data_IF_994019455952
#
_entry.id   IF_994019455952
#
_cell.length_a   1.000
_cell.length_b   1.000
_cell.length_c   1.000
_cell.angle_alpha   90.00
_cell.angle_beta   90.00
_cell.angle_gamma   90.00
#
_symmetry.space_group_name_H-M   'P 1'
#
loop_
_entity.id
_entity.type
_entity.pdbx_description
1 polymer ?
#
# COMPACT_ATOMS: atom_id res chain seq x y z
N UNK A 1 23.07 -19.54 5.70
CA UNK A 1 22.98 -19.17 6.99
C UNK A 1 22.53 -17.47 6.24
N UNK A 2 21.27 -16.96 6.19
CA UNK A 2 20.76 -15.46 5.70
C UNK A 2 20.37 -14.63 6.71
N UNK A 3 20.74 -13.73 7.19
CA UNK A 3 20.22 -12.73 7.98
C UNK A 3 18.85 -11.95 7.37
N UNK A 4 18.10 -11.53 8.84
CA UNK A 4 16.97 -10.57 8.76
C UNK A 4 16.71 -9.82 9.77
N UNK A 5 17.50 -8.67 9.58
CA UNK A 5 17.04 -7.84 10.82
C UNK A 5 16.32 -6.91 10.73
N UNK A 6 15.96 -6.07 11.45
CA UNK A 6 15.56 -4.85 11.69
C UNK A 6 15.39 -4.43 12.88
N UNK A 7 16.81 -3.34 12.95
CA UNK A 7 17.02 -2.72 14.27
C UNK A 7 16.11 -1.92 14.89
N UNK A 8 15.08 -1.11 13.92
CA UNK A 8 13.79 -0.15 14.43
C UNK A 8 12.92 -0.93 14.88
N UNK A 9 12.81 -1.83 14.22
CA UNK A 9 11.85 -2.97 14.43
C UNK A 9 11.62 -3.92 15.89
N UNK A 10 12.88 -3.68 16.47
CA UNK A 10 12.89 -5.00 17.17
C UNK A 10 13.44 -6.70 16.21
N UNK A 11 13.88 -6.65 15.49
CA UNK A 11 13.64 -8.14 14.45
C UNK A 11 15.15 -8.69 13.81
N UNK A 12 15.40 -9.76 14.65
CA UNK A 12 16.39 -10.14 14.80
C UNK A 12 16.48 -11.88 14.15
N UNK A 13 16.13 -12.17 13.01
CA UNK A 13 15.82 -13.12 12.33
C UNK A 13 17.08 -14.21 11.23
N UNK A 14 16.68 -15.18 11.55
CA UNK A 14 18.20 -15.88 11.27
C UNK A 14 17.60 -17.34 9.98
N UNK A 15 17.73 -16.97 8.87
CA UNK A 15 17.01 -18.27 7.89
C UNK A 15 18.37 -19.11 7.64
N UNK A 16 18.09 -20.42 8.19
CA UNK A 16 19.03 -21.49 7.97
C UNK A 16 18.07 -22.27 6.85
N UNK A 17 19.37 -22.44 5.74
CA UNK A 17 18.64 -23.46 5.05
C UNK A 17 19.72 -25.44 5.43
N UNK A 18 19.60 -25.76 5.49
CA UNK A 18 20.32 -27.44 5.78
C UNK A 18 19.52 -28.68 4.75
N UNK A 19 20.93 -28.78 4.60
CA UNK A 19 20.62 -30.52 3.06
C UNK A 19 20.08 -31.55 4.38
N UNK A 20 18.86 -31.94 4.29
CA UNK A 20 18.70 -33.60 4.74
C UNK A 20 18.44 -34.66 3.96
N UNK A 21 18.33 -35.84 3.87
CA UNK A 21 18.04 -36.70 3.38
C UNK A 21 17.07 -36.34 2.33
N UNK A 22 15.72 -35.96 2.70
CA UNK A 22 14.54 -35.99 1.89
C UNK A 22 15.05 -34.34 1.35
N UNK A 23 15.47 -33.76 0.94
CA UNK A 23 15.77 -32.72 0.54
C UNK A 23 16.30 -31.19 0.78
N UNK A 24 15.86 -30.19 1.13
CA UNK A 24 16.41 -29.10 1.75
C UNK A 24 15.77 -28.60 3.39
N UNK A 25 15.96 -28.57 4.19
CA UNK A 25 14.87 -28.13 5.28
C UNK A 25 15.15 -26.55 5.27
N UNK A 26 14.41 -25.81 5.50
CA UNK A 26 14.60 -24.22 6.00
C UNK A 26 13.88 -24.49 7.69
N UNK A 27 14.84 -23.94 8.15
CA UNK A 27 14.33 -23.13 9.62
C UNK A 27 14.68 -21.74 10.18
N UNK A 28 13.77 -20.91 10.43
CA UNK A 28 13.75 -19.48 10.57
C UNK A 28 14.22 -19.40 12.31
N UNK A 29 15.56 -19.36 12.60
CA UNK A 29 15.76 -19.02 14.08
C UNK A 29 14.73 -17.15 14.41
N UNK A 30 14.49 -16.90 15.59
CA UNK A 30 14.09 -15.52 15.58
C UNK A 30 15.07 -15.57 17.01
N UNK A 31 15.35 -14.65 17.32
CA UNK A 31 16.44 -14.02 18.87
C UNK A 31 15.76 -12.87 19.43
N UNK A 32 15.81 -12.76 20.48
CA UNK A 32 15.21 -11.83 21.70
C UNK A 32 15.89 -10.13 21.09
N UNK A 33 17.22 -10.51 21.01
CA UNK A 33 18.01 -9.14 21.31
C UNK A 33 19.02 -8.59 20.40
N UNK A 34 19.88 -7.97 20.28
CA UNK A 34 20.97 -7.57 19.66
C UNK A 34 22.25 -8.62 19.38
N UNK A 35 22.61 -8.77 21.00
CA UNK A 35 24.08 -9.67 21.37
C UNK A 35 23.66 -11.41 21.57
N UNK A 36 21.96 -11.67 21.56
CA UNK A 36 22.02 -12.92 21.49
C UNK A 36 22.12 -13.37 19.92
N UNK A 37 21.48 -12.31 19.03
CA UNK A 37 21.60 -12.45 17.36
C UNK A 37 23.23 -12.78 16.98
N UNK A 38 24.04 -12.05 16.96
CA UNK A 38 24.84 -11.43 16.77
C UNK A 38 26.12 -13.02 17.57
N UNK A 39 25.44 -13.65 18.72
CA UNK A 39 26.16 -14.98 18.90
C UNK A 39 25.71 -16.11 18.15
N UNK A 40 24.34 -16.23 18.03
CA UNK A 40 23.95 -16.94 16.64
C UNK A 40 24.22 -17.34 15.83
N UNK A 41 24.40 -15.82 15.18
CA UNK A 41 24.88 -16.06 13.18
C UNK A 41 25.97 -16.00 13.85
N UNK A 42 27.19 -15.82 14.21
CA UNK A 42 28.82 -16.29 14.48
C UNK A 42 28.35 -17.89 14.81
N UNK A 43 27.73 -18.27 15.24
CA UNK A 43 27.58 -19.74 15.91
C UNK A 43 26.92 -20.81 14.08
N UNK A 44 26.01 -20.04 14.18
CA UNK A 44 25.32 -20.66 12.66
C UNK A 44 26.20 -20.27 11.32
N UNK A 45 27.38 -19.21 11.29
CA UNK A 45 28.49 -19.22 10.33
C UNK A 45 29.48 -19.93 10.48
N UNK A 46 30.13 -20.69 11.53
CA UNK A 46 31.24 -21.11 12.05
C UNK A 46 30.69 -22.94 11.77
N UNK A 47 29.79 -23.38 12.36
CA UNK A 47 28.94 -24.28 12.14
C UNK A 47 29.31 -24.33 10.18
N UNK A 48 28.27 -23.77 9.51
CA UNK A 48 28.02 -24.09 8.03
C UNK A 48 29.84 -23.87 7.22
N UNK A 49 30.94 -23.76 7.90
CA UNK A 49 32.30 -23.56 7.73
C UNK A 49 33.11 -24.43 7.93
N UNK A 50 32.48 -25.35 9.24
CA UNK A 50 33.28 -26.34 9.76
C UNK A 50 33.95 -26.23 10.86
N UNK A 51 34.27 -24.70 11.01
CA UNK A 51 35.19 -24.29 12.68
C UNK A 51 34.46 -24.75 13.80
N UNK A 52 35.36 -25.07 14.39
CA UNK A 52 35.31 -24.68 15.91
C UNK A 52 34.48 -23.48 16.93
N UNK A 53 34.08 -24.21 18.18
CA UNK A 53 33.36 -23.24 18.62
C UNK A 53 34.58 -22.24 19.66
N UNK A 54 35.40 -22.36 19.53
CA UNK A 54 36.77 -21.42 20.36
C UNK A 54 36.76 -20.49 20.01
N UNK A 55 36.62 -20.11 18.25
CA UNK A 55 36.71 -18.43 17.60
C UNK A 55 35.19 -18.09 18.04
N UNK A 56 34.42 -18.07 18.40
CA UNK A 56 33.05 -17.77 18.53
C UNK A 56 32.39 -16.55 19.30
N UNK A 57 33.57 -16.14 19.90
CA UNK A 57 33.33 -14.38 20.84
C UNK A 57 34.20 -13.55 19.72
N UNK A 58 35.46 -14.06 18.66
CA UNK A 58 35.94 -12.83 18.45
C UNK A 58 35.04 -12.96 17.22
N UNK A 59 34.38 -13.37 16.04
CA UNK A 59 33.65 -13.67 15.11
C UNK A 59 32.13 -12.61 15.67
N UNK A 60 32.01 -13.33 17.27
CA UNK A 60 30.43 -12.13 17.65
C UNK A 60 30.54 -10.93 17.69
N UNK A 61 31.72 -10.91 18.24
CA UNK A 61 32.65 -9.22 18.14
C UNK A 61 32.04 -8.69 16.71
N UNK A 62 32.72 -9.09 15.87
CA UNK A 62 32.70 -8.60 14.25
C UNK A 62 31.25 -9.01 13.77
N UNK A 63 30.13 -9.17 14.54
CA UNK A 63 28.76 -9.01 13.81
C UNK A 63 28.33 -8.05 14.66
N UNK A 64 28.49 -7.63 15.85
CA UNK A 64 28.44 -6.73 16.55
C UNK A 64 29.03 -5.11 16.08
N UNK A 65 30.23 -5.61 15.34
CA UNK A 65 31.32 -4.19 14.99
C UNK A 65 30.31 -4.17 13.90
N UNK A 66 29.02 -3.91 13.12
CA UNK A 66 28.19 -3.13 12.32
C UNK A 66 28.24 -1.86 13.38
N UNK A 67 28.76 -0.98 13.26
CA UNK A 67 29.16 0.60 13.54
C UNK A 67 27.56 0.84 14.22
N UNK A 68 27.62 1.44 14.75
CA UNK A 68 26.02 2.21 15.01
C UNK A 68 26.08 3.41 13.91
N UNK A 69 25.58 2.70 13.09
CA UNK A 69 25.56 3.77 11.67
C UNK A 69 24.61 5.19 12.23
N UNK A 70 25.14 5.73 12.12
CA UNK A 70 24.47 7.26 12.07
C UNK A 70 22.88 6.77 11.40
N UNK A 71 21.85 6.93 12.37
CA UNK A 71 21.17 7.21 12.00
C UNK A 71 20.98 8.95 11.95
N UNK A 72 21.69 9.99 10.77
CA UNK A 72 21.62 10.50 10.14
C UNK A 72 19.91 10.75 9.47
N UNK A 73 19.37 11.48 10.14
CA UNK A 73 18.03 11.74 9.55
C UNK A 73 18.26 12.90 8.06
N UNK A 74 19.43 12.21 7.15
CA UNK A 74 19.22 12.95 5.88
C UNK A 74 18.28 12.17 4.85
N UNK A 75 17.27 13.05 4.97
CA UNK A 75 16.53 12.94 3.40
C UNK A 75 17.18 11.79 2.51
N UNK A 76 16.46 10.63 2.27
CA UNK A 76 17.05 9.67 0.98
C UNK A 76 17.32 10.70 -0.25
N UNK A 77 18.79 10.48 -0.69
CA UNK A 77 19.17 11.48 -1.45
C UNK A 77 18.90 10.66 -3.24
N UNK A 78 17.77 9.76 -3.04
CA UNK A 78 16.53 9.54 -4.57
C UNK A 78 15.87 10.82 -4.70
N UNK A 79 15.57 11.47 -3.97
CA UNK A 79 14.30 12.77 -3.54
C UNK A 79 15.13 13.70 -4.47
N UNK A 80 16.26 14.22 -4.41
CA UNK A 80 17.12 15.39 -4.61
C UNK A 80 17.55 15.03 -6.50
N UNK A 81 17.87 13.93 -7.05
CA UNK A 81 18.05 13.54 -8.40
C UNK A 81 17.35 13.41 -9.38
N UNK A 82 16.06 13.01 -9.29
CA UNK A 82 15.06 12.81 -10.53
C UNK A 82 14.26 14.02 -10.46
N UNK A 83 14.46 14.42 -11.99
CA UNK A 83 13.47 15.12 -12.62
C UNK A 83 11.71 15.21 -12.05
N UNK A 84 11.59 16.34 -11.96
CA UNK A 84 9.86 15.97 -11.37
C UNK A 84 9.12 15.17 -12.75
N UNK A 85 8.53 14.58 -12.21
CA UNK A 85 7.66 13.40 -13.11
C UNK A 85 6.59 14.44 -14.19
N UNK A 86 6.85 14.35 -15.76
CA UNK A 86 6.38 14.72 -15.91
C UNK A 86 4.38 14.71 -16.25
N UNK A 87 3.85 16.56 -15.63
CA UNK A 87 2.79 16.45 -15.41
C UNK A 87 1.59 15.72 -16.02
N UNK A 88 1.95 15.47 -17.71
CA UNK A 88 1.10 14.82 -18.19
C UNK A 88 1.02 13.59 -18.38
N UNK A 89 1.97 12.83 -17.58
CA UNK A 89 1.49 11.19 -17.44
C UNK A 89 1.16 10.94 -16.39
N UNK A 90 1.25 12.26 -15.08
CA UNK A 90 -0.43 11.79 -13.77
C UNK A 90 -1.45 11.92 -13.88
N UNK A 91 -1.90 13.16 -15.39
CA UNK A 91 -3.15 13.68 -15.21
C UNK A 91 -3.94 12.78 -16.25
N UNK A 92 -5.66 12.73 -15.89
CA UNK A 92 -6.21 11.76 -17.41
C UNK A 92 -6.59 12.95 -18.25
N UNK A 93 -6.72 12.62 -19.26
CA UNK A 93 -6.38 12.80 -20.72
C UNK A 93 -7.32 14.23 -21.00
N UNK A 94 -8.39 14.44 -19.91
CA UNK A 94 -9.28 15.48 -19.81
C UNK A 94 -8.19 16.65 -19.49
N UNK A 95 -7.56 16.74 -18.40
CA UNK A 95 -6.61 17.50 -17.85
C UNK A 95 -5.88 18.45 -18.70
N UNK A 96 -5.19 17.01 -19.32
CA UNK A 96 -4.00 17.37 -20.15
C UNK A 96 -4.29 18.29 -21.73
N UNK A 97 -6.00 18.31 -21.77
CA UNK A 97 -6.22 19.21 -23.09
C UNK A 97 -6.22 20.12 -22.41
N UNK A 98 -6.81 20.54 -21.31
CA UNK A 98 -7.06 21.89 -20.39
C UNK A 98 -6.36 22.46 -20.29
N UNK A 99 -5.07 22.01 -19.81
CA UNK A 99 -4.13 22.87 -19.52
C UNK A 99 -2.75 22.62 -20.00
N UNK A 100 -1.78 23.31 -20.22
CA UNK A 100 -0.40 23.04 -20.82
C UNK A 100 0.51 22.57 -19.98
N UNK A 101 1.32 22.03 -19.87
CA UNK A 101 2.41 21.08 -18.96
C UNK A 101 3.45 22.27 -18.20
N UNK A 102 3.19 23.82 -18.48
CA UNK A 102 4.08 24.94 -17.94
C UNK A 102 3.54 24.97 -17.02
N UNK A 103 1.56 25.27 -17.24
CA UNK A 103 1.07 25.76 -15.94
C UNK A 103 1.15 24.59 -14.77
N UNK A 104 0.89 23.52 -14.86
CA UNK A 104 0.97 22.23 -13.78
C UNK A 104 1.90 21.84 -13.42
N UNK A 105 3.05 22.43 -13.73
CA UNK A 105 4.20 22.00 -13.17
C UNK A 105 4.52 22.56 -11.79
N UNK A 106 4.47 24.21 -11.54
CA UNK A 106 4.42 24.71 -10.51
C UNK A 106 3.24 24.00 -9.46
N UNK A 107 2.17 23.62 -9.62
CA UNK A 107 1.57 22.67 -8.81
C UNK A 107 1.85 21.62 -8.38
N UNK A 108 2.42 21.29 -9.69
CA UNK A 108 2.65 19.36 -8.88
C UNK A 108 4.12 19.85 -8.39
N UNK A 109 4.83 20.67 -7.88
CA UNK A 109 5.84 20.86 -7.18
C UNK A 109 5.31 21.49 -5.57
N UNK A 110 4.75 22.10 -5.50
CA UNK A 110 4.19 22.58 -4.50
C UNK A 110 3.52 21.20 -3.63
N UNK A 111 2.94 20.88 -4.24
CA UNK A 111 2.25 19.15 -3.71
C UNK A 111 3.39 18.43 -3.42
N UNK A 112 4.15 18.34 -4.13
CA UNK A 112 5.50 17.11 -4.35
C UNK A 112 6.27 17.75 -2.85
N UNK A 113 6.78 18.87 -2.42
CA UNK A 113 6.87 19.89 -1.20
C UNK A 113 5.90 19.40 0.05
N UNK A 114 5.11 19.29 -0.09
CA UNK A 114 3.43 18.67 1.19
C UNK A 114 3.71 17.57 1.21
N UNK A 115 4.14 16.88 0.11
CA UNK A 115 3.57 15.37 0.36
C UNK A 115 5.34 15.03 0.64
N UNK A 116 6.34 15.05 0.39
CA UNK A 116 7.75 14.97 0.58
C UNK A 116 8.58 14.24 1.79
N UNK A 117 7.51 14.86 2.75
CA UNK A 117 8.34 14.18 4.48
C UNK A 117 7.37 13.08 4.47
N UNK A 118 6.24 12.76 3.96
CA UNK A 118 5.60 10.99 4.01
C UNK A 118 6.19 10.14 3.26
N UNK A 119 6.42 9.19 4.58
CA UNK A 119 6.90 7.87 3.84
C UNK A 119 5.83 7.25 2.89
N UNK A 120 6.57 6.36 2.13
CA UNK A 120 5.90 5.59 0.85
C UNK A 120 4.55 5.17 1.09
N UNK A 121 4.38 4.58 2.65
CA UNK A 121 3.48 3.53 2.71
C UNK A 121 2.11 5.00 3.16
N UNK A 122 2.90 6.25 3.92
CA UNK A 122 1.69 7.14 4.57
C UNK A 122 1.24 8.10 2.92
N UNK A 123 2.21 8.10 2.40
CA UNK A 123 1.84 8.86 0.81
C UNK A 123 0.97 7.78 0.12
N UNK A 124 0.79 6.52 -0.16
CA UNK A 124 -0.23 5.49 -0.37
C UNK A 124 -1.46 5.63 0.16
N UNK A 125 -1.40 6.13 1.92
CA UNK A 125 -2.66 6.15 2.55
C UNK A 125 -3.73 7.43 2.34
N UNK A 126 -2.79 8.63 1.64
CA UNK A 126 -3.28 9.36 2.14
C UNK A 126 -4.08 9.93 0.90
N UNK A 127 -3.70 8.78 -0.48
CA UNK A 127 -3.81 8.91 -1.58
C UNK A 127 -5.43 8.33 -1.57
N UNK A 128 -5.38 7.45 -0.82
CA UNK A 128 -6.65 6.44 -0.81
C UNK A 128 -7.80 7.13 0.15
N UNK A 129 -7.01 8.04 1.33
CA UNK A 129 -7.75 8.27 1.83
C UNK A 129 -8.64 9.94 0.89
N UNK A 130 -8.03 10.89 -0.01
CA UNK A 130 -8.51 11.82 -0.48
C UNK A 130 -9.67 10.80 -1.68
N UNK A 131 -8.75 10.21 -2.60
CA UNK A 131 -9.94 9.05 -3.34
C UNK A 131 -11.00 9.04 -2.97
N UNK A 132 -11.21 8.42 -1.49
CA UNK A 132 -12.27 8.35 -0.88
C UNK A 132 -13.28 8.85 -0.35
N UNK A 133 -12.74 10.62 -0.47
CA UNK A 133 -12.94 11.78 -0.30
C UNK A 133 -14.07 12.06 -1.41
N UNK A 134 -13.87 11.64 -2.29
CA UNK A 134 -14.50 12.08 -3.63
C UNK A 134 -16.09 11.78 -3.74
N UNK A 135 -16.41 12.80 -4.51
CA UNK A 135 -18.00 12.67 -4.65
C UNK A 135 -18.52 11.79 -5.47
N UNK A 136 -19.05 10.60 -5.54
CA UNK A 136 -19.16 9.60 -5.86
C UNK A 136 -18.33 7.89 -6.10
N UNK A 137 -17.27 8.41 -5.19
CA UNK A 137 -16.55 7.18 -4.73
C UNK A 137 -17.76 6.24 -4.38
N UNK A 138 -17.38 5.03 -4.54
CA UNK A 138 -17.74 3.83 -4.51
C UNK A 138 -19.21 3.54 -4.91
N UNK A 139 -19.82 4.26 -5.91
CA UNK A 139 -21.13 4.03 -6.77
C UNK A 139 -20.76 3.21 -8.01
N UNK A 140 -21.46 2.25 -7.77
CA UNK A 140 -21.74 1.40 -9.02
C UNK A 140 -22.81 2.18 -9.66
N UNK A 141 -22.94 2.40 -10.75
CA UNK A 141 -23.98 2.77 -11.37
C UNK A 141 -24.82 1.60 -12.83
N UNK A 142 -26.00 1.21 -12.86
CA UNK A 142 -26.59 0.56 -13.26
C UNK A 142 -27.83 1.06 -14.24
N UNK A 143 -28.16 1.01 -15.04
CA UNK A 143 -29.24 1.38 -15.98
C UNK A 143 -30.30 0.80 -15.67
N UNK A 144 -31.50 1.22 -15.28
CA UNK A 144 -32.86 0.66 -14.87
C UNK A 144 -34.44 1.33 -15.34
N UNK A 145 -34.92 0.81 -15.43
CA UNK A 145 -36.72 1.66 -15.26
C UNK A 145 -37.30 1.34 -14.54
N UNK A 146 -37.47 2.77 -13.77
CA UNK A 146 -38.53 2.71 -12.88
C UNK A 146 -39.83 2.36 -12.95
N UNK A 147 -40.46 1.56 -12.48
CA UNK A 147 -42.12 1.98 -12.48
C UNK A 147 -42.88 3.16 -12.67
N UNK A 148 -43.53 3.21 -13.94
CA UNK A 148 -43.98 4.48 -14.25
C UNK A 148 -43.28 5.61 -14.42
N UNK A 149 -41.85 5.00 -15.15
CA UNK A 149 -40.74 5.85 -15.87
C UNK A 149 -40.96 5.47 -17.53
N UNK A 150 -41.04 6.35 -18.25
CA UNK A 150 -41.31 6.23 -20.25
C UNK A 150 -40.01 6.54 -20.52
N UNK A 151 -38.89 6.25 -19.59
CA UNK A 151 -37.53 6.66 -20.09
C UNK A 151 -36.51 5.04 -19.11
N UNK A 152 -35.59 5.06 -19.33
CA UNK A 152 -34.85 4.30 -18.58
C UNK A 152 -33.45 5.30 -17.95
N UNK A 153 -33.41 5.27 -16.55
CA UNK A 153 -32.71 6.00 -15.74
C UNK A 153 -31.53 5.22 -15.15
N UNK A 154 -31.18 5.92 -14.11
CA UNK A 154 -29.64 5.36 -13.66
C UNK A 154 -29.96 5.01 -11.95
N UNK A 155 -29.57 3.55 -11.62
CA UNK A 155 -29.94 3.35 -10.18
C UNK A 155 -28.41 3.71 -9.60
N UNK A 156 -27.46 3.99 -8.91
CA UNK A 156 -26.40 4.30 -8.21
C UNK A 156 -26.05 3.61 -6.87
N UNK A 157 -25.72 2.58 -7.09
CA UNK A 157 -25.75 1.74 -5.71
C UNK A 157 -24.17 2.16 -5.29
N UNK A 158 -24.36 2.75 -3.64
CA UNK A 158 -23.31 3.21 -3.01
C UNK A 158 -22.99 2.32 -1.97
N UNK A 159 -21.94 2.42 -0.91
CA UNK A 159 -21.77 1.89 0.53
C UNK A 159 -22.92 1.68 1.41
N UNK A 160 -23.78 2.74 1.31
CA UNK A 160 -24.63 2.93 2.79
C UNK A 160 -25.83 3.18 2.08
N UNK A 161 -26.00 3.68 0.81
CA UNK A 161 -27.16 4.70 0.13
C UNK A 161 -27.42 3.98 -1.41
N UNK A 162 -28.59 4.20 -1.85
CA UNK A 162 -29.27 4.44 -3.47
C UNK A 162 -29.79 5.29 -3.64
N UNK A 163 -28.89 6.02 -5.09
CA UNK A 163 -29.40 6.46 -5.29
C UNK A 163 -30.11 6.72 -6.79
N UNK A 164 -31.19 7.33 -7.04
CA UNK A 164 -31.69 7.67 -8.25
C UNK A 164 -31.27 8.65 -9.14
N UNK A 165 -30.52 8.48 -10.22
CA UNK A 165 -29.79 9.64 -11.27
C UNK A 165 -30.28 9.84 -12.05
N UNK A 166 -30.95 11.30 -12.31
CA UNK A 166 -31.46 11.39 -14.08
C UNK A 166 -30.36 11.61 -14.82
N UNK A 167 -30.65 10.40 -16.16
CA UNK A 167 -29.40 10.61 -17.04
C UNK A 167 -29.04 11.59 -17.55
N UNK A 168 -30.28 12.67 -18.23
CA UNK A 168 -30.27 13.76 -18.96
C UNK A 168 -29.24 14.86 -18.42
N UNK A 169 -29.50 15.30 -16.98
CA UNK A 169 -28.98 16.22 -15.96
C UNK A 169 -28.04 15.64 -15.06
N UNK A 170 -27.70 13.92 -15.02
CA UNK A 170 -26.80 13.33 -14.02
C UNK A 170 -27.20 14.50 -12.50
N UNK A 171 -28.65 14.83 -12.13
CA UNK A 171 -28.69 15.00 -10.94
C UNK A 171 -29.56 13.94 -9.84
N UNK A 172 -28.94 13.79 -8.24
CA UNK A 172 -29.81 12.95 -7.70
C UNK A 172 -31.28 13.43 -7.89
N UNK A 173 -31.93 12.79 -7.61
CA UNK A 173 -33.66 12.79 -7.76
C UNK A 173 -34.03 11.95 -6.85
N UNK A 174 -33.66 11.11 -6.32
CA UNK A 174 -34.16 10.61 -5.17
C UNK A 174 -33.18 9.62 -4.47
N UNK A 175 -32.83 9.76 -2.69
CA UNK A 175 -31.65 8.99 -2.31
C UNK A 175 -32.54 7.53 -1.21
N UNK A 176 -32.50 6.37 -1.03
CA UNK A 176 -32.44 5.79 0.03
C UNK A 176 -31.77 5.22 0.55
N UNK A 177 -31.19 5.00 1.93
CA UNK A 177 -30.29 4.58 2.83
C UNK A 177 -30.49 3.37 3.24
N UNK A 178 -29.26 2.23 3.22
CA UNK A 178 -29.57 1.13 3.12
C UNK A 178 -29.92 1.11 4.79
N UNK A 179 -30.04 1.78 5.88
CA UNK A 179 -30.61 1.65 7.19
C UNK A 179 -32.04 1.81 7.00
N UNK A 180 -32.62 2.10 5.95
CA UNK A 180 -34.05 2.19 5.82
C UNK A 180 -34.44 0.93 5.30
N UNK A 181 -34.08 0.20 4.39
CA UNK A 181 -34.47 -0.73 3.96
C UNK A 181 -34.44 -2.06 4.84
N UNK A 182 -35.88 -2.56 4.41
CA UNK A 182 -36.25 -3.55 5.65
C UNK A 182 -35.95 -4.93 5.00
N UNK A 183 -36.58 -5.26 3.32
CA UNK A 183 -35.83 -6.72 2.70
C UNK A 183 -36.30 -5.68 1.39
N UNK A 184 -35.57 -6.56 0.58
CA UNK A 184 -35.59 -6.44 -1.06
C UNK A 184 -36.09 -8.09 -1.40
N UNK A 185 -36.62 -8.46 -2.60
CA UNK A 185 -36.66 -9.09 -3.49
C UNK A 185 -36.83 -8.91 -5.20
N UNK A 186 -35.87 -10.82 -5.44
CA UNK A 186 -35.86 -10.63 -7.16
C UNK A 186 -36.92 -11.15 -7.51
N UNK A 187 -37.83 -10.79 -8.69
CA UNK A 187 -38.35 -11.48 -9.32
C UNK A 187 -37.95 -11.91 -10.55
N UNK A 188 -37.49 -12.96 -10.87
CA UNK A 188 -36.41 -13.08 -12.33
C UNK A 188 -37.20 -13.07 -13.35
N UNK A 189 -38.48 -14.18 -12.96
CA UNK A 189 -39.64 -13.77 -14.13
C UNK A 189 -40.07 -12.70 -15.14
N UNK A 190 -40.04 -11.46 -14.15
CA UNK A 190 -40.44 -10.05 -14.84
C UNK A 190 -38.70 -9.45 -14.24
N UNK A 191 -37.76 -9.95 -14.37
CA UNK A 191 -36.37 -9.37 -14.35
C UNK A 191 -36.60 -7.97 -13.10
N UNK A 192 -37.00 -8.02 -12.53
CA UNK A 192 -37.59 -6.86 -11.21
C UNK A 192 -36.79 -6.81 -9.86
N UNK A 193 -36.67 -5.57 -9.22
CA UNK A 193 -35.87 -5.48 -8.81
C UNK A 193 -36.87 -5.26 -7.59
#
# INVERSE_FOLDING_TARGET
>A
VTPDVDLGAQKFCIKLRVPTLEGMSETLLRCRDAPQYARWVAGCHLASRGGSATSLGAEAQGVLGVQPGKEDPTVPSWALSRPPPDPQQLLPPRFQRKFKAKQLTPRLLEVLHRVGALTPVQARLRFVEAWRALPGFGLGHFVVRFQGAGRDEILAVGPSQLLRIDPASGAVTRSWRHSDLRQWDVNWDSQQV
#
